data_IF_575603366211
#
_entry.id   IF_575603366211
#
_cell.length_a   1.000
_cell.length_b   1.000
_cell.length_c   1.000
_cell.angle_alpha   90.00
_cell.angle_beta   90.00
_cell.angle_gamma   90.00
#
_symmetry.space_group_name_H-M   'P 1'
#
loop_
_entity.id
_entity.type
_entity.pdbx_description
1 polymer ?
#
# COMPACT_ATOMS: atom_id res chain seq x y z
N UNK A 1 28.07 -25.22 20.59
CA UNK A 1 26.94 -24.42 20.05
C UNK A 1 27.63 -24.00 18.55
N UNK A 2 29.07 -23.46 18.85
CA UNK A 2 30.14 -22.46 17.57
C UNK A 2 30.17 -23.60 16.30
N UNK A 3 30.69 -24.83 16.67
CA UNK A 3 30.81 -26.01 15.50
C UNK A 3 29.54 -26.18 14.20
N UNK A 4 28.05 -26.54 15.26
CA UNK A 4 26.66 -26.20 14.29
C UNK A 4 26.62 -24.92 13.68
N UNK A 5 26.67 -23.82 14.23
CA UNK A 5 26.50 -22.76 13.51
C UNK A 5 27.33 -22.51 12.44
N UNK A 6 28.37 -22.80 12.32
CA UNK A 6 29.83 -23.25 11.44
C UNK A 6 29.62 -24.21 9.94
N UNK A 7 28.88 -25.38 10.35
CA UNK A 7 28.15 -26.08 9.61
C UNK A 7 26.92 -25.70 8.87
N UNK A 8 25.96 -25.07 9.59
CA UNK A 8 25.08 -24.14 9.23
C UNK A 8 25.19 -23.50 8.24
N UNK A 9 26.46 -22.61 8.43
CA UNK A 9 26.70 -21.54 7.47
C UNK A 9 27.11 -21.69 6.10
N UNK A 10 27.90 -23.18 6.26
CA UNK A 10 28.33 -23.79 5.28
C UNK A 10 27.05 -24.48 4.35
N UNK A 11 25.55 -25.04 4.71
CA UNK A 11 25.06 -25.00 4.14
C UNK A 11 23.94 -23.84 3.41
N UNK A 12 23.72 -22.58 4.02
CA UNK A 12 23.59 -21.65 3.87
C UNK A 12 24.59 -21.25 2.74
N UNK A 13 25.50 -21.38 2.22
CA UNK A 13 26.24 -20.85 1.04
C UNK A 13 25.97 -22.43 -0.31
N UNK A 14 25.19 -23.09 0.30
CA UNK A 14 25.22 -24.40 -0.56
C UNK A 14 23.76 -24.03 -1.28
N UNK A 15 22.68 -23.67 -0.13
CA UNK A 15 21.61 -23.83 -0.50
C UNK A 15 20.73 -22.33 0.24
N UNK A 16 20.51 -21.45 -1.48
CA UNK A 16 19.68 -20.37 -1.44
C UNK A 16 18.33 -20.39 -0.51
N UNK A 17 18.10 -21.49 -1.07
CA UNK A 17 16.00 -21.74 0.14
C UNK A 17 16.40 -21.98 1.28
N UNK A 18 17.72 -22.59 2.06
CA UNK A 18 17.70 -22.72 3.14
C UNK A 18 18.67 -20.89 3.63
N UNK A 19 18.92 -20.37 2.63
CA UNK A 19 19.18 -19.50 3.40
C UNK A 19 18.08 -18.75 3.81
N UNK A 20 17.32 -18.24 2.27
CA UNK A 20 16.10 -17.78 2.40
C UNK A 20 15.29 -18.58 4.05
N UNK A 21 15.13 -19.28 4.02
CA UNK A 21 14.06 -19.53 5.25
C UNK A 21 14.62 -19.48 6.79
N UNK A 22 15.81 -19.38 6.86
CA UNK A 22 16.53 -19.11 7.53
C UNK A 22 16.58 -17.50 8.26
N UNK A 23 17.02 -16.78 6.91
CA UNK A 23 16.65 -15.12 7.19
C UNK A 23 15.40 -14.82 7.82
N UNK A 24 14.20 -15.37 7.16
CA UNK A 24 13.08 -15.01 7.48
C UNK A 24 12.71 -15.55 8.81
N UNK A 25 12.97 -16.35 9.36
CA UNK A 25 12.61 -17.24 10.57
C UNK A 25 13.47 -16.35 11.54
N UNK A 26 14.83 -15.48 11.09
CA UNK A 26 15.98 -15.04 12.15
C UNK A 26 15.02 -13.79 12.24
N UNK A 27 14.91 -13.12 11.30
CA UNK A 27 15.09 -11.50 11.52
C UNK A 27 14.09 -10.60 12.25
N UNK A 28 12.63 -11.34 12.72
CA UNK A 28 11.98 -10.95 13.41
C UNK A 28 12.37 -11.84 14.80
N UNK A 29 13.30 -12.33 15.14
CA UNK A 29 13.42 -12.37 16.24
C UNK A 29 14.11 -11.58 16.88
N UNK A 30 15.32 -11.31 15.51
CA UNK A 30 16.26 -10.16 15.81
C UNK A 30 15.88 -9.18 16.11
N UNK A 31 14.94 -8.63 15.42
CA UNK A 31 14.24 -7.12 15.46
C UNK A 31 13.12 -7.09 16.80
N UNK A 32 12.86 -8.12 17.45
CA UNK A 32 11.78 -8.10 19.01
C UNK A 32 13.27 -7.86 20.30
N UNK A 33 14.38 -8.35 20.03
CA UNK A 33 15.41 -8.24 20.68
C UNK A 33 15.62 -6.71 20.88
N UNK A 34 15.88 -5.68 19.57
CA UNK A 34 16.29 -4.47 19.72
C UNK A 34 15.44 -3.29 20.32
N UNK A 35 16.17 -2.37 21.37
CA UNK A 35 15.09 -1.70 21.75
C UNK A 35 14.63 -0.61 21.00
N UNK A 36 13.38 -0.02 21.46
CA UNK A 36 13.09 0.94 20.42
C UNK A 36 13.80 2.14 19.56
N UNK A 37 14.53 2.55 20.75
CA UNK A 37 15.70 3.37 20.12
C UNK A 37 16.59 2.64 18.67
N UNK A 38 16.85 1.37 18.81
CA UNK A 38 17.52 0.54 17.72
C UNK A 38 16.47 0.48 16.87
N UNK A 39 15.46 0.17 17.00
CA UNK A 39 13.99 -0.19 16.28
C UNK A 39 13.55 1.03 15.25
N UNK A 40 13.44 1.91 15.96
CA UNK A 40 13.69 3.36 15.14
C UNK A 40 14.38 3.79 14.15
N UNK A 41 15.86 3.92 15.04
CA UNK A 41 16.75 4.03 13.94
C UNK A 41 16.70 3.06 12.90
N UNK A 42 17.06 1.84 13.22
CA UNK A 42 17.01 0.99 12.09
C UNK A 42 15.58 1.24 11.30
N UNK A 43 14.25 1.27 11.52
CA UNK A 43 13.35 1.78 10.52
C UNK A 43 13.75 3.25 9.60
N UNK A 44 14.65 3.71 10.10
CA UNK A 44 14.43 4.97 9.17
C UNK A 44 15.40 4.63 8.16
N UNK A 45 16.38 3.57 8.10
CA UNK A 45 17.21 2.82 6.83
C UNK A 45 16.17 2.10 6.12
N UNK A 46 15.44 1.62 6.25
CA UNK A 46 13.97 0.30 5.79
C UNK A 46 13.74 1.43 4.46
N UNK A 47 13.03 1.98 3.93
CA UNK A 47 12.98 3.16 2.73
C UNK A 47 14.30 3.36 1.73
N UNK A 48 15.20 3.83 2.38
CA UNK A 48 16.26 4.02 1.58
C UNK A 48 16.97 2.56 1.26
N UNK A 49 16.89 1.41 1.66
CA UNK A 49 17.64 0.24 1.42
C UNK A 49 16.35 -0.31 0.53
N UNK A 50 14.98 -0.60 0.75
CA UNK A 50 14.39 -1.08 -0.25
C UNK A 50 14.08 -0.30 -1.65
N UNK A 51 14.29 0.57 -1.42
CA UNK A 51 14.44 1.59 -2.63
C UNK A 51 15.74 1.73 -3.46
N UNK A 52 16.67 0.93 -3.03
CA UNK A 52 18.01 1.35 -3.39
C UNK A 52 18.44 0.60 -4.97
N UNK A 53 18.91 1.05 -6.14
CA UNK A 53 19.12 0.34 -7.29
C UNK A 53 19.89 -0.67 -7.33
N UNK A 54 20.70 -1.00 -6.12
CA UNK A 54 21.10 -2.20 -6.08
C UNK A 54 20.43 -3.24 -6.09
N UNK A 55 18.60 -3.33 -5.75
CA UNK A 55 18.10 -4.38 -6.19
C UNK A 55 17.59 -4.79 -7.49
N UNK A 56 17.96 -3.98 -8.91
CA UNK A 56 17.17 -3.77 -9.86
C UNK A 56 17.70 -4.94 -10.42
N UNK A 57 19.17 -5.38 -10.27
CA UNK A 57 20.00 -6.55 -10.88
C UNK A 57 19.52 -7.65 -10.29
N UNK A 58 18.95 -8.04 -9.41
CA UNK A 58 19.03 -9.20 -8.84
C UNK A 58 17.24 -9.27 -8.79
N UNK A 59 16.35 -8.68 -9.77
CA UNK A 59 14.90 -8.48 -9.41
C UNK A 59 14.46 -9.67 -10.27
N UNK A 60 15.07 -10.64 -11.42
CA UNK A 60 14.29 -11.58 -11.56
C UNK A 60 15.48 -13.01 -10.97
N UNK A 61 16.04 -13.36 -10.07
CA UNK A 61 16.71 -14.04 -9.71
C UNK A 61 15.41 -15.03 -8.84
N UNK A 62 15.77 -16.29 -8.72
CA UNK A 62 14.64 -17.12 -7.75
C UNK A 62 14.92 -17.83 -6.78
N UNK A 63 15.20 -17.83 -5.46
CA UNK A 63 14.30 -16.70 -4.94
C UNK A 63 14.66 -14.94 -5.02
N UNK A 64 14.17 -14.27 -4.89
CA UNK A 64 14.52 -12.83 -4.96
C UNK A 64 14.86 -12.71 -3.61
N UNK A 65 16.35 -11.81 -3.54
CA UNK A 65 16.62 -11.06 -1.94
C UNK A 65 15.59 -10.19 -1.69
N UNK A 66 15.13 -8.92 -2.41
CA UNK A 66 14.04 -8.21 -2.03
C UNK A 66 12.45 -8.95 -1.43
N UNK A 67 12.01 -10.18 -1.88
CA UNK A 67 11.19 -10.70 -1.38
C UNK A 67 11.55 -11.70 -0.36
N UNK A 68 12.47 -11.95 0.24
CA UNK A 68 13.20 -12.70 1.26
C UNK A 68 13.25 -11.38 2.40
N UNK A 69 13.72 -10.69 2.37
CA UNK A 69 13.67 -9.28 3.16
C UNK A 69 12.18 -9.11 3.75
N UNK A 70 11.41 -8.42 2.34
CA UNK A 70 10.29 -7.59 2.71
C UNK A 70 8.94 -9.04 3.80
N UNK A 71 9.31 -9.94 2.97
CA UNK A 71 8.45 -11.37 4.04
C UNK A 71 9.14 -11.36 5.14
N UNK A 72 10.67 -11.33 5.35
CA UNK A 72 10.68 -11.26 6.93
C UNK A 72 10.11 -9.81 7.67
N UNK A 73 10.36 -8.69 6.86
CA UNK A 73 9.85 -7.85 7.43
C UNK A 73 8.55 -7.73 8.16
N UNK A 74 7.70 -8.18 7.60
CA UNK A 74 5.76 -8.25 7.44
C UNK A 74 5.72 -8.85 8.53
N UNK A 75 6.79 -10.30 9.27
CA UNK A 75 6.18 -10.66 10.72
C UNK A 75 6.68 -10.77 11.65
N UNK A 76 7.15 -9.09 11.30
CA UNK A 76 7.70 -8.51 12.80
C UNK A 76 6.89 -8.11 13.81
N UNK A 77 7.25 -8.17 14.88
CA UNK A 77 6.76 -7.24 16.35
C UNK A 77 7.30 -6.49 16.87
N UNK A 78 7.46 -5.53 17.19
CA UNK A 78 6.44 -4.95 16.60
C UNK A 78 5.95 -4.35 15.03
N UNK A 79 4.81 -4.11 14.05
CA UNK A 79 4.88 -3.42 12.79
C UNK A 79 6.13 -2.59 12.61
N UNK A 80 7.07 -3.36 11.38
CA UNK A 80 8.13 -2.20 10.45
C UNK A 80 6.99 -0.99 9.97
N UNK A 81 7.61 0.28 10.34
CA UNK A 81 6.56 1.22 9.21
C UNK A 81 7.37 0.98 7.71
N UNK A 82 6.48 0.84 6.79
CA UNK A 82 6.65 1.41 5.53
C UNK A 82 5.77 2.05 4.54
N UNK A 83 6.19 2.84 4.15
CA UNK A 83 5.45 3.93 3.54
C UNK A 83 4.60 3.49 2.06
N UNK A 84 3.37 3.02 2.08
CA UNK A 84 2.80 2.90 0.90
C UNK A 84 3.16 2.96 -0.17
N UNK A 85 3.23 4.43 -0.93
CA UNK A 85 4.00 4.60 -2.06
C UNK A 85 5.32 3.33 -2.48
N UNK A 86 5.73 3.23 -1.12
CA UNK A 86 7.22 2.19 -1.13
C UNK A 86 6.64 0.15 -1.70
N UNK A 87 5.90 0.20 -0.69
CA UNK A 87 5.07 -0.90 -1.13
C UNK A 87 4.50 -0.84 -2.35
N UNK A 88 3.60 -0.08 -2.82
CA UNK A 88 2.97 -0.21 -4.35
C UNK A 88 4.41 -0.32 -5.29
N UNK A 89 5.80 0.60 -5.62
CA UNK A 89 6.79 0.28 -5.81
C UNK A 89 7.41 -0.74 -5.69
N UNK A 90 7.72 -1.66 -4.52
CA UNK A 90 8.21 -2.92 -4.60
C UNK A 90 6.92 -4.17 -5.60
N UNK A 91 5.70 -3.81 -5.46
CA UNK A 91 4.75 -4.64 -5.79
C UNK A 91 4.92 -4.32 -7.40
N UNK A 92 4.93 -3.56 -7.86
CA UNK A 92 5.13 -3.00 -9.49
C UNK A 92 6.18 -3.14 -9.72
N UNK A 93 7.55 -3.09 -9.23
CA UNK A 93 9.23 -2.93 -9.82
C UNK A 93 9.54 -4.53 -9.25
N UNK A 94 9.43 -4.91 -8.59
CA UNK A 94 10.15 -5.89 -7.86
C UNK A 94 9.65 -7.36 -8.11
N UNK A 95 7.98 -7.20 -8.61
CA UNK A 95 7.10 -8.72 -8.67
C UNK A 95 7.02 -8.98 -6.62
N UNK A 96 6.97 -8.31 -6.10
CA UNK A 96 5.67 -8.12 -4.92
C UNK A 96 4.67 -7.88 -4.54
N UNK A 97 4.09 -8.34 -5.67
CA UNK A 97 2.54 -8.32 -5.91
C UNK A 97 1.60 -8.23 -4.90
N UNK A 98 1.62 -9.63 -4.22
CA UNK A 98 0.87 -9.90 -3.15
C UNK A 98 1.28 -9.92 -2.06
N UNK A 99 2.50 -9.77 -2.03
CA UNK A 99 3.49 -9.47 -0.60
C UNK A 99 2.83 -7.69 -0.10
N UNK A 100 3.23 -6.95 -0.84
CA UNK A 100 3.30 -5.61 -1.10
C UNK A 100 1.43 -4.99 -0.61
N UNK A 101 0.23 -5.89 -1.34
CA UNK A 101 -0.61 -5.73 -1.40
C UNK A 101 -1.10 -6.09 -0.18
N UNK A 102 -1.08 -7.14 0.41
CA UNK A 102 -1.23 -7.60 1.87
C UNK A 102 -0.94 -7.10 2.95
N UNK A 103 0.37 -6.21 3.01
CA UNK A 103 0.88 -5.40 3.52
C UNK A 103 0.37 -3.89 3.66
N UNK A 104 -0.55 -3.54 2.55
CA UNK A 104 -1.03 -2.25 2.31
C UNK A 104 -2.99 -2.67 3.16
N UNK A 105 -3.27 -3.78 2.58
CA UNK A 105 -4.27 -4.34 2.95
C UNK A 105 -4.68 -4.41 4.98
N UNK A 106 -3.55 -5.00 5.59
CA UNK A 106 -3.24 -4.55 7.01
C UNK A 106 -3.14 -3.44 7.30
N UNK A 107 -2.24 -2.33 6.89
CA UNK A 107 -2.43 -0.77 6.70
C UNK A 107 -3.73 0.04 6.94
N UNK A 108 -4.37 -0.80 6.05
CA UNK A 108 -5.94 -0.23 5.61
C UNK A 108 -7.00 -0.96 6.62
N UNK A 109 -6.73 -1.75 6.74
CA UNK A 109 -7.49 -2.21 8.37
C UNK A 109 -7.55 -1.71 9.26
N UNK A 110 -6.26 -1.42 9.95
CA UNK A 110 -5.85 -0.89 10.71
C UNK A 110 -6.18 0.87 11.43
N UNK A 111 -6.39 1.48 10.08
CA UNK A 111 -6.59 2.90 9.91
C UNK A 111 -8.29 2.79 9.04
N UNK A 112 -8.62 2.12 8.75
CA UNK A 112 -10.23 2.08 8.41
C UNK A 112 -9.96 2.23 6.81
N UNK A 113 -11.26 1.99 6.16
CA UNK A 113 -11.47 2.02 4.61
C UNK A 113 -12.27 3.39 4.31
N UNK A 114 -12.56 4.03 5.26
CA UNK A 114 -13.68 5.35 4.75
C UNK A 114 -12.49 6.81 4.95
N UNK A 115 -12.60 7.90 4.35
CA UNK A 115 -11.74 8.75 4.53
C UNK A 115 -12.80 9.47 5.84
N UNK A 116 -12.18 9.76 6.65
CA UNK A 116 -13.02 10.63 7.62
C UNK A 116 -12.54 11.99 7.20
N UNK A 117 -13.34 12.91 6.37
CA UNK A 117 -12.80 14.09 6.38
C UNK A 117 -13.19 15.05 7.63
N UNK A 118 -12.41 15.09 8.99
CA UNK A 118 -12.62 15.77 10.03
C UNK A 118 -11.74 17.10 9.73
N UNK A 119 -12.55 18.25 10.09
CA UNK A 119 -11.78 19.35 10.22
C UNK A 119 -10.60 19.41 10.65
N UNK A 120 -9.71 19.77 10.19
CA UNK A 120 -8.55 19.90 11.00
C UNK A 120 -8.68 20.82 12.09
N UNK A 121 -8.36 20.25 13.36
CA UNK A 121 -7.93 21.37 14.79
C UNK A 121 -6.03 21.76 14.63
N UNK A 122 -6.11 22.99 14.56
CA UNK A 122 -4.46 23.02 14.53
C UNK A 122 -3.89 22.61 15.80
N UNK A 123 -2.78 21.45 15.75
CA UNK A 123 -2.26 21.45 16.59
C UNK A 123 -0.86 20.29 16.17
N UNK A 124 0.05 21.06 15.85
CA UNK A 124 1.76 21.06 16.42
C UNK A 124 2.02 20.06 15.40
N UNK A 125 3.84 20.75 15.37
CA UNK A 125 4.65 20.19 14.93
C UNK A 125 5.55 19.85 13.72
N UNK A 126 6.69 20.06 13.53
CA UNK A 126 7.25 20.13 12.15
C UNK A 126 7.98 18.63 11.84
N UNK A 127 6.49 18.16 11.49
CA UNK A 127 6.79 16.95 10.67
C UNK A 127 6.79 17.37 9.06
N UNK A 128 7.65 17.37 8.06
CA UNK A 128 7.39 17.58 7.10
C UNK A 128 5.52 16.80 6.20
N UNK A 129 4.68 17.25 6.44
CA UNK A 129 3.22 17.04 5.90
C UNK A 129 3.47 16.19 4.60
N UNK A 130 3.20 15.12 4.59
CA UNK A 130 3.19 14.51 3.03
C UNK A 130 2.01 15.80 2.42
N UNK A 131 2.05 15.78 1.54
CA UNK A 131 1.26 16.60 0.49
C UNK A 131 -0.38 15.35 0.76
N UNK A 132 -0.32 14.63 0.62
CA UNK A 132 -0.77 13.17 0.76
C UNK A 132 -1.49 13.05 2.12
N UNK A 133 -2.90 12.85 2.60
CA UNK A 133 -2.94 12.38 4.32
C UNK A 133 -2.57 10.69 4.36
N UNK A 134 -1.98 9.96 5.18
CA UNK A 134 -1.14 8.87 5.46
C UNK A 134 -2.46 7.43 4.83
N UNK A 135 -3.84 8.47 5.26
CA UNK A 135 -4.75 7.24 5.19
C UNK A 135 -5.10 7.07 3.27
N UNK A 136 -5.36 7.93 3.01
CA UNK A 136 -5.21 8.50 1.68
C UNK A 136 -4.10 7.94 0.85
N UNK A 137 -3.31 8.06 1.29
CA UNK A 137 -1.95 7.27 0.75
C UNK A 137 -2.16 5.43 0.16
N UNK A 138 -2.41 5.22 1.58
CA UNK A 138 -2.56 3.53 1.72
C UNK A 138 -3.81 3.05 0.39
N UNK A 139 -5.11 3.74 0.79
CA UNK A 139 -6.11 3.41 -0.47
C UNK A 139 -5.72 3.89 -1.37
N UNK A 140 -5.11 4.81 -1.84
CA UNK A 140 -4.82 5.52 -3.68
C UNK A 140 -3.59 4.11 -4.00
N UNK A 141 -2.38 3.42 -3.32
CA UNK A 141 -1.73 3.08 -3.60
C UNK A 141 -2.78 1.49 -3.79
N UNK A 142 -3.05 0.96 -2.94
CA UNK A 142 -3.77 -0.44 -3.30
C UNK A 142 -5.14 -0.39 -3.87
N UNK A 143 -5.87 0.79 -4.20
CA UNK A 143 -6.28 0.88 -5.88
C UNK A 143 -5.63 0.49 -6.88
N UNK A 144 -4.79 1.47 -7.00
CA UNK A 144 -3.80 1.30 -7.87
C UNK A 144 -3.44 -0.01 -8.40
N UNK A 145 -2.79 -0.95 -6.90
CA UNK A 145 -2.80 -2.36 -7.11
C UNK A 145 -3.40 -3.51 -7.49
N UNK A 146 -4.65 -2.93 -7.31
CA UNK A 146 -5.96 -3.52 -7.74
C UNK A 146 -5.75 -3.76 -9.08
N UNK A 147 -5.99 -2.55 -9.43
CA UNK A 147 -6.48 -2.46 -10.65
C UNK A 147 -5.34 -2.76 -11.74
N UNK A 148 -3.59 -3.01 -10.87
CA UNK A 148 -2.74 -3.42 -12.43
C UNK A 148 -2.81 -4.96 -12.26
N UNK A 149 -3.20 -5.63 -11.45
CA UNK A 149 -3.77 -6.89 -10.87
C UNK A 149 -4.57 -7.55 -11.36
N UNK A 150 -5.62 -6.78 -12.14
CA UNK A 150 -6.66 -6.61 -13.06
C UNK A 150 -8.06 -7.57 -11.75
N UNK A 151 -7.80 -6.97 -10.57
CA UNK A 151 -8.96 -7.17 -9.04
C UNK A 151 -10.13 -6.62 -9.36
N UNK A 152 -10.76 -6.71 -10.13
CA UNK A 152 -11.51 -5.75 -10.16
C UNK A 152 -12.83 -5.39 -8.77
N UNK A 153 -13.07 -6.83 -8.32
CA UNK A 153 -14.42 -7.04 -7.29
C UNK A 153 -13.31 -5.75 -6.24
N UNK A 154 -12.50 -6.64 -5.69
CA UNK A 154 -11.43 -5.82 -4.72
C UNK A 154 -11.06 -4.37 -4.87
N UNK A 155 -10.60 -3.53 -6.33
CA UNK A 155 -11.05 -2.27 -6.47
C UNK A 155 -12.16 -1.76 -5.75
N UNK A 156 -13.02 -2.89 -6.68
CA UNK A 156 -14.77 -2.35 -6.74
C UNK A 156 -15.25 -2.06 -4.76
N UNK A 157 -14.98 -3.06 -4.35
CA UNK A 157 -15.21 -2.93 -3.00
C UNK A 157 -14.56 -2.18 -2.40
N UNK A 158 -13.17 -1.75 -2.76
CA UNK A 158 -12.48 -0.22 -1.74
C UNK A 158 -12.90 0.80 -2.15
N UNK A 159 -13.25 0.92 -3.50
CA UNK A 159 -13.70 2.07 -3.91
C UNK A 159 -15.28 3.01 -3.18
N UNK A 160 -16.11 1.87 -3.39
CA UNK A 160 -17.59 1.84 -2.43
C UNK A 160 -17.30 2.32 -1.42
N UNK A 161 -16.10 1.89 -0.53
CA UNK A 161 -15.94 1.89 1.12
C UNK A 161 -15.76 3.69 1.06
N UNK A 162 -14.47 3.80 -0.01
CA UNK A 162 -13.45 4.99 0.24
C UNK A 162 -14.44 6.35 0.10
N UNK A 163 -14.98 6.41 -1.29
CA UNK A 163 -15.74 7.34 -1.76
C UNK A 163 -16.65 8.19 -1.10
N UNK A 164 -16.67 9.40 -1.72
CA UNK A 164 -17.39 10.37 -0.64
C UNK A 164 -18.39 10.77 -1.09
N UNK A 165 -19.04 10.21 -2.48
CA UNK A 165 -20.30 10.68 -3.22
C UNK A 165 -20.85 9.37 -3.25
N UNK A 166 -22.35 9.06 -2.74
CA UNK A 166 -23.20 7.82 -2.67
C UNK A 166 -23.31 7.16 -4.15
N UNK A 167 -22.89 8.65 -5.08
CA UNK A 167 -23.76 8.51 -6.50
C UNK A 167 -22.39 7.62 -7.29
N UNK A 168 -21.14 7.68 -7.09
CA UNK A 168 -19.88 7.11 -7.66
C UNK A 168 -19.89 5.69 -6.83
N UNK A 169 -20.03 5.36 -5.77
CA UNK A 169 -20.74 3.92 -5.19
C UNK A 169 -21.72 3.13 -6.07
N UNK A 170 -22.49 4.02 -6.39
CA UNK A 170 -24.06 3.66 -7.26
C UNK A 170 -22.85 3.29 -8.82
N UNK A 171 -22.23 3.84 -9.06
CA UNK A 171 -21.90 4.05 -10.46
C UNK A 171 -20.84 2.90 -10.87
N UNK A 172 -20.36 2.64 -9.82
CA UNK A 172 -19.49 1.53 -9.53
C UNK A 172 -20.33 0.22 -9.74
N UNK A 173 -21.05 0.25 -9.18
CA UNK A 173 -21.66 -1.28 -8.99
C UNK A 173 -22.29 -1.25 -10.06
N UNK A 174 -23.12 -0.12 -11.22
CA UNK A 174 -23.59 -0.69 -12.15
C UNK A 174 -22.62 -0.95 -13.39
N UNK A 175 -21.74 -0.35 -13.03
CA UNK A 175 -19.89 -1.09 -13.87
C UNK A 175 -19.84 -2.79 -13.66
N UNK A 176 -19.43 -2.80 -12.68
CA UNK A 176 -19.65 -4.43 -12.14
C UNK A 176 -20.38 -5.06 -12.50
N UNK A 177 -21.77 -4.68 -12.73
CA UNK A 177 -22.86 -5.62 -13.16
C UNK A 177 -23.04 -5.62 -14.78
N UNK A 178 -22.04 -4.64 -15.78
CA UNK A 178 -22.72 -4.55 -16.99
C UNK A 178 -23.26 -3.06 -17.35
N UNK A 179 -23.96 -3.03 -16.18
CA UNK A 179 -25.05 -1.53 -16.94
C UNK A 179 -24.40 -0.07 -16.82
N UNK A 180 -23.02 0.00 -18.40
CA UNK A 180 -22.57 1.33 -18.40
C UNK A 180 -23.52 2.37 -18.87
N UNK A 181 -24.82 2.25 -19.44
CA UNK A 181 -25.77 3.41 -19.57
C UNK A 181 -25.74 3.91 -18.16
N UNK A 182 -26.16 3.28 -17.39
CA UNK A 182 -27.12 3.67 -15.83
C UNK A 182 -25.72 4.14 -15.01
N UNK A 183 -24.58 3.26 -15.00
CA UNK A 183 -23.29 3.34 -14.95
C UNK A 183 -22.35 5.12 -15.00
N UNK A 184 -22.95 5.47 -16.43
CA UNK A 184 -22.64 6.78 -16.72
C UNK A 184 -23.33 8.15 -16.10
N UNK A 185 -24.63 7.62 -16.52
CA UNK A 185 -25.60 8.59 -16.20
C UNK A 185 -25.30 8.86 -14.29
N UNK A 186 -24.98 7.96 -13.66
CA UNK A 186 -24.60 7.77 -11.94
C UNK A 186 -23.20 8.78 -11.76
N UNK A 187 -22.30 8.56 -12.89
CA UNK A 187 -21.03 9.59 -12.91
C UNK A 187 -21.70 11.26 -12.83
N UNK A 188 -22.01 11.16 -14.02
CA UNK A 188 -22.72 12.50 -14.11
C UNK A 188 -23.49 13.05 -12.91
N UNK A 189 -24.48 12.47 -12.61
CA UNK A 189 -24.75 12.78 -11.03
C UNK A 189 -23.97 13.13 -10.34
N UNK A 190 -22.99 12.33 -10.18
CA UNK A 190 -21.84 13.04 -9.05
C UNK A 190 -20.51 14.07 -9.19
N UNK A 191 -20.52 14.34 -10.74
CA UNK A 191 -19.69 15.50 -11.49
C UNK A 191 -20.58 16.38 -10.89
N UNK A 192 -22.04 16.45 -11.52
CA UNK A 192 -22.75 17.89 -11.54
C UNK A 192 -22.95 18.28 -9.43
N UNK A 193 -22.82 17.27 -8.62
CA UNK A 193 -23.45 17.36 -7.28
C UNK A 193 -21.96 18.17 -6.88
N UNK A 194 -20.85 17.68 -7.09
CA UNK A 194 -19.41 17.96 -7.13
C UNK A 194 -19.65 19.39 -7.11
N UNK A 195 -19.80 19.47 -9.04
CA UNK A 195 -19.81 21.09 -8.85
C UNK A 195 -20.70 22.18 -8.11
N UNK A 196 -21.77 21.92 -7.59
CA UNK A 196 -22.76 22.74 -6.91
C UNK A 196 -22.02 22.38 -5.47
N UNK A 197 -21.77 21.62 -4.74
CA UNK A 197 -20.61 21.98 -3.89
C UNK A 197 -19.64 22.72 -3.93
N UNK A 198 -18.89 22.51 -4.37
CA UNK A 198 -17.39 23.44 -5.03
C UNK A 198 -17.87 24.77 -5.32
N UNK A 199 -19.27 25.12 -5.46
CA UNK A 199 -19.37 26.69 -5.75
C UNK A 199 -19.67 26.87 -5.14
N UNK A 200 -20.14 26.54 -3.64
CA UNK A 200 -20.27 26.37 -2.17
C UNK A 200 -19.14 26.89 -0.79
N UNK A 201 -18.16 25.74 -1.52
CA UNK A 201 -17.10 25.87 -0.91
C UNK A 201 -15.95 25.42 -1.56
N UNK A 202 -14.37 25.57 -0.87
CA UNK A 202 -13.66 25.28 -1.20
C UNK A 202 -13.49 23.75 -1.52
N UNK A 203 -13.29 22.79 -2.62
CA UNK A 203 -13.34 20.87 -2.78
C UNK A 203 -11.93 20.97 -1.80
N UNK A 204 -11.79 20.21 -0.93
CA UNK A 204 -11.05 19.34 0.11
C UNK A 204 -9.83 18.62 -1.15
N UNK A 205 -8.07 18.60 -1.10
CA UNK A 205 -7.42 18.01 -1.89
C UNK A 205 -8.04 16.41 -2.22
N UNK A 206 -8.30 15.68 -0.80
CA UNK A 206 -8.81 14.17 -0.81
C UNK A 206 -9.87 13.80 -1.58
N UNK A 207 -10.74 14.83 -2.60
CA UNK A 207 -11.66 14.22 -3.37
C UNK A 207 -10.60 14.10 -4.94
N UNK A 208 -9.60 14.56 -5.22
CA UNK A 208 -9.27 14.56 -6.53
C UNK A 208 -9.21 13.76 -6.88
N UNK A 209 -8.67 12.08 -6.14
CA UNK A 209 -9.15 10.87 -6.79
C UNK A 209 -10.10 10.37 -7.34
N UNK A 210 -10.87 11.10 -6.73
CA UNK A 210 -12.50 10.46 -6.88
C UNK A 210 -12.85 11.45 -8.11
N UNK A 211 -12.48 12.50 -8.43
CA UNK A 211 -12.75 13.19 -9.57
C UNK A 211 -11.90 12.90 -11.35
N UNK A 212 -10.46 12.26 -10.77
CA UNK A 212 -9.79 11.20 -11.85
C UNK A 212 -10.82 9.89 -12.37
N UNK A 213 -11.11 9.34 -10.96
CA UNK A 213 -12.15 8.06 -11.09
C UNK A 213 -13.12 8.76 -12.17
N UNK A 214 -13.83 9.32 -12.26
CA UNK A 214 -15.00 9.85 -12.81
C UNK A 214 -14.65 10.40 -14.64
N UNK A 215 -13.66 11.03 -14.79
CA UNK A 215 -13.25 10.95 -15.59
C UNK A 215 -12.54 9.98 -16.83
N UNK A 216 -11.58 8.87 -16.12
CA UNK A 216 -11.67 7.66 -16.42
C UNK A 216 -12.44 6.71 -16.97
N UNK A 217 -13.09 6.31 -15.82
CA UNK A 217 -14.62 5.64 -15.91
C UNK A 217 -16.04 5.86 -16.60
N UNK A 218 -15.63 7.20 -16.76
CA UNK A 218 -17.08 7.66 -18.22
C UNK A 218 -16.79 7.62 -19.45
N UNK A 219 -15.94 7.65 -19.53
CA UNK A 219 -14.72 7.46 -21.01
C UNK A 219 -14.96 5.56 -21.42
N UNK A 220 -15.08 4.75 -20.34
CA UNK A 220 -14.85 3.57 -20.75
C UNK A 220 -16.16 2.93 -21.22
#
# INVERSE_FOLDING_TARGET
>A
TGALLSAFVQLCHISTTLAEKTWVQLFPRLWKILSDRQQHALAGEISPFLCSGSHQVQRDCQPSALNCFVEAMSQCVPPIPIRPCVLKYLGKTHNLWFRSTLMLEHQAFEKGLSLQIKPKQTTEFYEQESITPPQQEILDSLAELYSLLQEEDMWAGLWQKRCKYSETATAIAYEQHGFFEQAQESYEKAMDKAKKEHERSNASPAIFPEYQLWEDHWIR
#
